data_IF_802315088882
#
_entry.id   IF_802315088882
#
_cell.length_a   1.000
_cell.length_b   1.000
_cell.length_c   1.000
_cell.angle_alpha   90.00
_cell.angle_beta   90.00
_cell.angle_gamma   90.00
#
_symmetry.space_group_name_H-M   'P 1'
#
loop_
_entity.id
_entity.type
_entity.pdbx_description
1 polymer ?
#
# COMPACT_ATOMS: atom_id res chain seq x y z
N UNK A 1 25.60 21.97 -55.25
CA UNK A 1 25.03 22.64 -54.40
C UNK A 1 23.49 21.50 -54.09
N UNK A 2 23.33 20.63 -52.89
CA UNK A 2 22.36 19.89 -52.40
C UNK A 2 22.32 19.59 -51.22
N UNK A 3 22.19 20.39 -50.60
CA UNK A 3 22.20 20.24 -48.67
C UNK A 3 20.41 20.20 -48.64
N UNK A 4 19.80 19.86 -49.52
CA UNK A 4 18.18 19.70 -48.97
C UNK A 4 17.67 18.39 -48.61
N UNK A 5 18.56 17.24 -48.65
CA UNK A 5 18.13 15.71 -48.47
C UNK A 5 18.50 15.47 -47.20
N UNK A 6 19.41 16.23 -46.33
CA UNK A 6 19.58 15.85 -44.89
C UNK A 6 19.07 15.94 -43.83
N UNK A 7 18.43 16.89 -43.65
CA UNK A 7 17.52 17.55 -42.70
C UNK A 7 16.35 17.30 -43.11
N UNK A 8 15.71 16.29 -44.30
CA UNK A 8 14.27 15.79 -44.00
C UNK A 8 14.63 14.03 -43.70
N UNK A 9 15.96 13.82 -44.04
CA UNK A 9 15.67 12.35 -43.60
C UNK A 9 16.10 12.27 -42.15
N UNK A 10 17.05 13.42 -41.53
CA UNK A 10 16.71 13.70 -39.81
C UNK A 10 14.90 13.68 -39.64
N UNK A 11 14.46 14.58 -40.14
CA UNK A 11 12.70 14.68 -39.52
C UNK A 11 11.93 13.22 -39.68
N UNK A 12 12.15 12.33 -40.60
CA UNK A 12 11.52 11.42 -40.99
C UNK A 12 12.03 10.47 -39.88
N UNK A 13 13.53 9.98 -39.71
CA UNK A 13 13.69 9.29 -38.62
C UNK A 13 13.34 9.76 -36.88
N UNK A 14 13.07 11.35 -36.58
CA UNK A 14 12.32 11.51 -35.60
C UNK A 14 10.92 11.05 -35.60
N UNK A 15 10.39 11.14 -36.54
CA UNK A 15 8.83 10.81 -36.56
C UNK A 15 8.60 9.65 -36.57
N UNK A 16 9.66 8.85 -37.40
CA UNK A 16 9.52 7.12 -37.11
C UNK A 16 9.45 6.40 -35.58
N UNK A 17 11.04 7.34 -34.83
CA UNK A 17 11.44 7.02 -33.16
C UNK A 17 10.01 7.28 -32.41
N UNK A 18 9.41 8.38 -32.63
CA UNK A 18 7.99 8.75 -32.10
C UNK A 18 7.14 7.67 -32.06
N UNK A 19 6.71 7.76 -33.56
CA UNK A 19 5.61 5.86 -34.14
C UNK A 19 6.04 5.09 -33.51
N UNK A 20 7.34 4.78 -32.58
CA UNK A 20 7.88 3.19 -32.37
C UNK A 20 7.56 3.35 -30.40
N UNK A 21 7.37 4.28 -30.42
CA UNK A 21 7.15 4.78 -28.49
C UNK A 21 5.91 4.49 -28.12
N UNK A 22 4.46 4.64 -29.38
CA UNK A 22 3.56 4.48 -28.72
C UNK A 22 2.98 2.95 -27.96
N UNK A 23 3.82 2.24 -28.13
CA UNK A 23 3.46 0.48 -27.84
C UNK A 23 4.06 -0.03 -26.89
N UNK A 24 5.30 0.85 -25.93
CA UNK A 24 5.42 0.21 -24.96
C UNK A 24 4.62 0.16 -23.77
N UNK A 25 4.06 -0.70 -23.73
CA UNK A 25 2.81 -0.97 -22.51
C UNK A 25 3.58 -0.30 -21.39
N UNK A 26 3.38 0.66 -20.80
CA UNK A 26 4.09 1.40 -19.82
C UNK A 26 4.17 0.26 -18.61
N UNK A 27 5.18 -0.10 -18.24
CA UNK A 27 6.00 -0.96 -16.98
C UNK A 27 5.20 -0.19 -16.01
N UNK A 28 4.16 -0.23 -15.44
CA UNK A 28 3.28 -0.24 -14.27
C UNK A 28 4.65 -0.70 -13.45
N UNK A 29 5.62 -0.06 -12.72
CA UNK A 29 6.27 -0.59 -11.65
C UNK A 29 5.27 -0.21 -11.05
N UNK A 30 5.04 -1.55 -10.57
CA UNK A 30 4.09 -1.71 -8.93
C UNK A 30 4.88 -1.63 -8.20
N UNK A 31 4.58 -0.16 -7.41
CA UNK A 31 5.32 0.10 -6.52
C UNK A 31 4.88 -1.16 -5.25
N UNK A 32 4.95 -2.50 -5.42
CA UNK A 32 4.84 -3.02 -4.73
C UNK A 32 6.05 -2.37 -3.32
N UNK A 33 5.10 -1.57 -2.29
CA UNK A 33 6.13 -1.64 -1.39
C UNK A 33 6.09 -2.97 -1.06
N UNK A 34 7.17 -3.08 -0.61
CA UNK A 34 7.78 -4.29 0.23
C UNK A 34 7.37 -3.56 1.60
N UNK A 35 6.16 -3.94 2.09
CA UNK A 35 5.82 -3.69 3.61
C UNK A 35 5.87 -4.93 3.95
N UNK A 36 7.45 -4.98 4.32
CA UNK A 36 7.80 -6.06 5.32
C UNK A 36 6.98 -6.50 6.38
N UNK A 37 6.42 -7.37 5.77
CA UNK A 37 5.44 -8.35 6.88
C UNK A 37 5.84 -8.19 8.26
N UNK A 38 5.05 -7.34 9.01
CA UNK A 38 5.48 -7.16 10.42
C UNK A 38 4.44 -8.33 10.28
N UNK A 39 5.12 -9.56 11.05
CA UNK A 39 4.76 -10.43 11.65
C UNK A 39 4.30 -10.56 13.44
N UNK A 40 2.93 -10.70 13.58
CA UNK A 40 2.78 -10.53 15.20
C UNK A 40 3.61 -11.49 15.71
N UNK A 41 4.13 -10.87 17.14
CA UNK A 41 4.49 -11.66 18.40
C UNK A 41 4.09 -13.36 18.54
N UNK A 42 4.76 -14.28 18.70
CA UNK A 42 4.43 -15.16 19.25
C UNK A 42 3.18 -15.55 20.34
N UNK A 43 2.41 -16.05 20.20
CA UNK A 43 1.25 -16.12 21.20
C UNK A 43 0.25 -14.73 21.20
N UNK A 44 0.28 -13.89 20.00
CA UNK A 44 -0.59 -12.61 20.12
C UNK A 44 -1.22 -12.86 18.95
N UNK A 45 -2.26 -12.70 19.07
CA UNK A 45 -3.84 -12.73 17.61
C UNK A 45 -4.79 -11.53 17.99
N UNK A 46 -5.10 -11.00 16.73
CA UNK A 46 -6.02 -10.14 16.75
C UNK A 46 -7.38 -10.93 16.23
N UNK A 47 -8.38 -10.67 16.84
CA UNK A 47 -9.96 -10.97 16.46
C UNK A 47 -10.93 -9.70 15.49
N UNK A 48 -11.42 -10.00 14.75
CA UNK A 48 -12.96 -9.54 14.51
C UNK A 48 -13.86 -9.74 14.62
N UNK A 49 -14.92 -9.83 15.73
CA UNK A 49 -15.95 -10.80 16.11
C UNK A 49 -17.18 -10.01 14.84
N UNK A 50 -18.38 -10.45 15.02
CA UNK A 50 -19.47 -10.10 14.18
C UNK A 50 -19.95 -8.69 14.76
N UNK A 51 -19.75 -8.59 15.97
CA UNK A 51 -21.08 -7.33 16.29
C UNK A 51 -19.42 -6.34 16.10
N UNK A 52 -18.43 -6.29 15.43
CA UNK A 52 -17.34 -5.55 14.73
C UNK A 52 -16.65 -5.00 15.76
N UNK A 53 -16.34 -5.51 17.11
CA UNK A 53 -15.06 -5.45 18.35
C UNK A 53 -14.12 -6.24 17.57
N UNK A 54 -12.77 -5.41 17.85
CA UNK A 54 -11.49 -6.10 17.85
C UNK A 54 -10.80 -6.51 19.22
N UNK A 55 -10.85 -7.64 19.46
CA UNK A 55 -10.21 -8.38 20.47
C UNK A 55 -8.34 -8.52 20.05
N UNK A 56 -7.76 -7.94 20.61
CA UNK A 56 -6.63 -8.47 21.32
C UNK A 56 -6.13 -9.50 22.26
N UNK A 57 -5.74 -11.04 21.82
CA UNK A 57 -5.41 -12.54 22.67
C UNK A 57 -3.93 -12.18 22.49
N UNK A 58 -3.34 -11.91 23.98
CA UNK A 58 -2.03 -12.62 24.42
C UNK A 58 -2.30 -13.37 25.19
N UNK A 59 -1.71 -14.99 24.75
CA UNK A 59 -1.69 -16.39 25.61
C UNK A 59 -0.03 -16.35 26.22
N UNK A 60 -0.02 -16.23 27.52
CA UNK A 60 1.40 -16.34 28.15
C UNK A 60 0.62 -17.05 29.29
N UNK A 61 1.11 -18.37 29.20
CA UNK A 61 0.94 -19.65 29.96
C UNK A 61 1.77 -19.63 31.10
N UNK A 62 2.49 -18.75 31.16
CA UNK A 62 4.22 -18.31 32.22
C UNK A 62 3.12 -17.74 33.36
N UNK A 63 2.48 -16.98 32.87
CA UNK A 63 1.29 -15.57 34.06
C UNK A 63 0.43 -16.39 34.50
N UNK A 64 -0.28 -16.30 35.65
CA UNK A 64 -0.71 -17.31 36.81
C UNK A 64 -1.99 -16.50 36.75
N UNK A 65 -1.75 -15.27 36.05
CA UNK A 65 -3.40 -14.53 36.06
C UNK A 65 -3.51 -14.31 34.95
N UNK A 66 -4.92 -13.87 34.53
CA UNK A 66 -5.46 -13.34 33.19
C UNK A 66 -6.08 -11.88 33.82
N UNK A 67 -5.54 -10.70 32.79
CA UNK A 67 -5.90 -9.41 32.59
C UNK A 67 -7.03 -9.21 31.43
N UNK A 68 -8.10 -8.30 31.63
CA UNK A 68 -8.90 -8.16 30.36
C UNK A 68 -8.58 -6.38 30.90
N UNK A 69 -8.33 -5.38 29.45
CA UNK A 69 -8.49 -4.65 28.84
C UNK A 69 -9.76 -4.09 27.96
N UNK A 70 -10.68 -3.05 28.60
CA UNK A 70 -11.40 -2.76 27.36
C UNK A 70 -11.59 -1.22 27.06
N UNK A 71 -11.41 -0.83 26.13
CA UNK A 71 -10.88 0.14 25.23
C UNK A 71 -11.96 0.99 24.40
N UNK A 72 -13.16 2.03 24.89
CA UNK A 72 -14.47 2.34 24.47
C UNK A 72 -13.79 3.95 23.76
N UNK A 73 -13.53 3.81 22.42
CA UNK A 73 -13.09 5.14 21.61
C UNK A 73 -13.84 6.33 22.08
N UNK A 74 -14.24 6.74 22.88
CA UNK A 74 -15.18 7.81 23.34
C UNK A 74 -14.45 8.43 24.73
N UNK A 75 -14.51 9.82 25.06
CA UNK A 75 -14.22 10.67 26.07
C UNK A 75 -15.07 11.83 26.32
N UNK A 76 -14.43 12.55 27.55
CA UNK A 76 -15.24 13.82 27.64
C UNK A 76 -16.07 14.71 26.22
N UNK A 77 -14.68 14.93 25.38
CA UNK A 77 -15.16 15.61 24.01
C UNK A 77 -16.16 15.12 23.14
N UNK A 78 -16.76 14.12 23.98
CA UNK A 78 -17.95 13.29 23.21
C UNK A 78 -18.99 13.40 23.98
N UNK A 79 -19.02 13.83 25.26
CA UNK A 79 -20.52 14.55 26.35
C UNK A 79 -21.67 14.66 25.66
N UNK A 80 -21.69 15.34 24.89
CA UNK A 80 -22.86 16.01 23.93
C UNK A 80 -23.27 15.06 22.67
N UNK A 81 -22.81 14.53 21.74
CA UNK A 81 -22.79 13.63 21.23
C UNK A 81 -24.23 13.03 21.17
N UNK A 82 -25.58 13.29 20.67
CA UNK A 82 -26.47 12.95 20.69
C UNK A 82 -26.91 12.13 19.10
#
# INVERSE_FOLDING_TARGET
>A
MKRINFTRLSIITLIFAALLVHDLPAQEKVLAEEQGTMTLPKGVSIYLLDNGMQVLLIENPALPMVGANLIIKVGSAYESFS
#
